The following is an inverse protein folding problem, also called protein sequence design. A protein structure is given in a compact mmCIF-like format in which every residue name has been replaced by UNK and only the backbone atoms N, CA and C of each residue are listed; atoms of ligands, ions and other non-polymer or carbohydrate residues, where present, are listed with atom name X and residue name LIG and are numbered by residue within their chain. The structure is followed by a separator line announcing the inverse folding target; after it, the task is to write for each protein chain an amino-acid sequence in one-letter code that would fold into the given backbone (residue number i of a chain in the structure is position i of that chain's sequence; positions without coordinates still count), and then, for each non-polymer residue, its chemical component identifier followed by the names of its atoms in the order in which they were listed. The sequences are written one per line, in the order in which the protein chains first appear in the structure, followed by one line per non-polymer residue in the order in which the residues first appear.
data_IF_181657294135
#
_entry.id   IF_181657294135
#
_cell.length_a   1.000
_cell.length_b   1.000
_cell.length_c   1.000
_cell.angle_alpha   90.00
_cell.angle_beta   90.00
_cell.angle_gamma   90.00
#
_symmetry.space_group_name_H-M   'P 1'
#
loop_
_entity.id
_entity.type
_entity.pdbx_description
1 polymer ?
#
# COMPACT_ATOMS: atom_id res chain seq x y z
N UNK A 1 6.87 -6.65 2.67
CA UNK A 1 7.18 -6.61 1.30
C UNK A 1 6.31 -6.08 0.28
N UNK A 2 6.77 -5.42 -1.08
CA UNK A 2 6.19 -4.82 -1.28
C UNK A 2 5.59 -3.20 -1.35
N UNK A 3 6.50 -2.50 -0.27
CA UNK A 3 6.03 -1.18 0.24
C UNK A 3 6.32 0.00 -0.69
N UNK A 4 5.65 0.94 -0.43
CA UNK A 4 5.28 2.51 -1.45
C UNK A 4 5.16 3.31 0.30
N UNK A 5 6.54 4.07 0.49
CA UNK A 5 5.82 5.13 1.38
C UNK A 5 5.41 6.03 0.62
N UNK A 6 4.15 7.11 1.49
CA UNK A 6 2.92 7.91 0.95
C UNK A 6 3.55 9.45 1.88
N UNK A 7 3.78 9.15 3.45
CA UNK A 7 3.51 10.44 4.36
C UNK A 7 4.62 9.88 5.51
N UNK A 8 5.42 10.60 5.75
CA UNK A 8 6.13 10.30 7.17
C UNK A 8 5.76 9.28 7.88
N UNK A 9 6.13 7.93 7.16
CA UNK A 9 6.04 6.70 7.67
C UNK A 9 5.09 5.74 7.28
N UNK A 10 4.17 6.25 6.78
CA UNK A 10 2.97 5.59 6.26
C UNK A 10 3.19 4.80 4.70
N UNK A 11 2.54 3.55 4.53
CA UNK A 11 3.14 3.10 3.41
C UNK A 11 2.16 1.82 3.04
N UNK A 12 1.62 1.80 1.51
CA UNK A 12 0.75 0.77 1.33
C UNK A 12 1.42 -0.41 1.44
N UNK A 13 1.15 -1.48 1.56
CA UNK A 13 2.13 -2.74 1.35
C UNK A 13 1.35 -4.04 1.77
N UNK A 14 2.14 -5.42 1.25
CA UNK A 14 1.08 -6.44 1.43
C UNK A 14 1.61 -6.86 2.93
N UNK A 15 0.47 -7.77 2.99
CA UNK A 15 0.55 -8.78 4.72
C UNK A 15 -0.29 -9.91 4.55
N UNK A 16 0.38 -10.53 5.09
CA UNK A 16 0.46 -11.87 5.63
C UNK A 16 -1.56 -12.45 6.53
N UNK A 17 -1.44 -11.10 6.98
CA UNK A 17 -2.85 -11.17 8.04
C UNK A 17 -4.03 -10.73 7.08
N UNK A 18 -4.37 -12.02 5.35
CA UNK A 18 -5.36 -11.56 4.73
C UNK A 18 -6.68 -12.09 4.83
N UNK A 19 -7.18 -12.42 5.94
CA UNK A 19 -8.60 -12.75 6.97
C UNK A 19 -8.72 -11.31 7.59
N UNK A 20 -7.73 -9.99 8.27
CA UNK A 20 -8.16 -8.91 8.50
C UNK A 20 -8.66 -8.17 7.41
N UNK A 21 -8.33 -8.37 6.24
CA UNK A 21 -8.38 -7.41 5.40
C UNK A 21 -9.89 -6.74 4.96
N UNK A 22 -10.13 -5.30 4.69
CA UNK A 22 -10.91 -4.41 4.72
C UNK A 22 -11.22 -4.08 6.60
N UNK A 23 -10.76 -4.57 7.23
CA UNK A 23 -10.75 -4.19 8.86
C UNK A 23 -10.19 -2.92 9.11
N UNK A 24 -10.10 -2.31 9.91
CA UNK A 24 -9.21 -1.04 10.75
C UNK A 24 -7.78 -1.43 10.72
N UNK A 25 -6.69 -0.82 10.36
CA UNK A 25 -5.55 -1.37 11.26
C UNK A 25 -4.62 -0.11 11.90
N UNK A 26 -4.36 -0.79 13.39
CA UNK A 26 -3.67 0.66 14.29
C UNK A 26 -2.55 1.34 14.06
N UNK A 27 -1.86 1.17 13.44
CA UNK A 27 -0.46 1.63 12.85
C UNK A 27 -1.09 2.79 11.59
N UNK A 28 -1.52 3.10 10.74
CA UNK A 28 -2.23 3.67 9.37
C UNK A 28 -1.81 3.46 8.52
N UNK A 29 -0.81 2.23 7.98
CA UNK A 29 -0.56 2.03 6.95
C UNK A 29 -1.24 1.10 6.68
N UNK A 30 -1.52 1.36 4.65
CA UNK A 30 -2.53 0.46 4.32
C UNK A 30 -2.21 -0.74 3.58
N UNK A 31 -3.01 -1.92 4.09
CA UNK A 31 -2.75 -3.10 3.91
C UNK A 31 -3.49 -3.88 2.77
N UNK A 32 -2.19 -4.50 1.82
CA UNK A 32 -2.96 -4.56 0.95
C UNK A 32 -2.88 -6.49 0.66
N UNK A 33 -3.50 -7.23 -0.39
CA UNK A 33 -3.04 -8.71 -0.46
C UNK A 33 -1.87 -8.79 -0.96
N UNK A 34 -1.13 -9.52 -1.11
CA UNK A 34 0.48 -10.21 -1.63
C UNK A 34 0.60 -9.68 -3.20
N UNK A 35 -0.27 -9.99 -4.07
CA UNK A 35 -0.58 -10.44 -5.49
C UNK A 35 -0.72 -8.36 -5.84
N UNK A 36 -1.67 -7.90 -5.15
CA UNK A 36 -2.20 -6.69 -4.96
C UNK A 36 -1.21 -5.91 -4.75
N UNK A 37 -0.30 -5.77 -3.78
CA UNK A 37 0.68 -5.21 -3.47
C UNK A 37 1.81 -5.21 -4.32
N UNK A 38 2.16 -6.62 -4.69
CA UNK A 38 3.31 -6.68 -5.91
C UNK A 38 2.96 -5.98 -7.50
N UNK A 39 1.45 -6.03 -7.65
CA UNK A 39 0.68 -5.32 -9.01
C UNK A 39 0.66 -3.76 -8.98
N UNK A 40 0.57 -3.04 -7.81
CA UNK A 40 1.10 -2.05 -7.22
C UNK A 40 2.46 -0.87 -7.46
N UNK A 41 3.18 -1.96 -6.91
CA UNK A 41 4.34 -1.54 -6.49
C UNK A 41 5.14 -1.89 -7.96
N UNK A 42 4.43 -2.54 -8.73
CA UNK A 42 5.34 -2.45 -9.92
C UNK A 42 4.52 -1.49 -10.74
N UNK A 43 3.75 -1.15 -10.43
CA UNK A 43 2.64 0.48 -11.08
C UNK A 43 3.61 1.53 -10.73
N UNK A 44 3.69 1.76 -9.81
CA UNK A 44 4.21 2.35 -9.34
C UNK A 44 5.96 2.52 -9.73
N UNK A 45 7.18 1.29 -9.73
CA UNK A 45 8.28 1.50 -10.09
C UNK A 45 8.13 1.47 -11.79
N UNK A 46 7.15 1.57 -12.88
CA UNK A 46 6.96 1.63 -14.12
C UNK A 46 6.51 2.94 -14.89
N UNK A 47 5.66 3.64 -13.65
CA UNK A 47 5.36 5.03 -14.07
C UNK A 47 5.74 6.55 -12.88
N UNK A 48 6.34 5.72 -12.25
CA UNK A 48 7.62 6.32 -11.27
C UNK A 48 6.70 7.38 -9.84
N UNK A 49 7.48 7.41 -8.97
CA UNK A 49 6.83 7.96 -7.97
C UNK A 49 6.37 8.87 -7.71
N UNK A 50 7.01 10.32 -8.47
CA UNK A 50 6.41 11.50 -8.87
C UNK A 50 5.16 11.79 -9.52
N UNK A 51 4.61 10.89 -10.63
CA UNK A 51 3.35 10.37 -11.17
C UNK A 51 2.65 9.40 -10.46
N UNK A 52 2.62 9.22 -9.11
CA UNK A 52 1.91 8.63 -8.75
C UNK A 52 1.24 9.33 -7.18
N UNK A 53 -0.36 9.30 -7.27
CA UNK A 53 -1.16 10.08 -6.18
C UNK A 53 -1.14 8.66 -5.40
N UNK A 54 -1.48 9.04 -4.00
CA UNK A 54 -2.60 7.95 -3.09
C UNK A 54 -2.78 9.31 -2.17
N UNK A 55 -4.26 8.79 -2.51
CA UNK A 55 -5.36 9.88 -2.18
C UNK A 55 -6.39 9.44 -0.82
N UNK A 56 -6.29 9.39 0.73
CA UNK A 56 -6.99 8.73 1.68
C UNK A 56 -8.39 9.66 1.48
N UNK A 57 -9.66 9.38 1.17
CA UNK A 57 -10.70 9.55 1.38
C UNK A 57 -11.83 9.22 2.51
N UNK A 58 -13.24 9.57 2.96
CA UNK A 58 -13.77 9.21 3.97
C UNK A 58 -14.77 7.88 3.10
#
# INVERSE_FOLDING_TARGET
PHSVFFSGGYAVHATSAIKCLGQPASHGCVRLHPDNAADFYQLVEVFGPANTSIVIVK
#
